data_IF_117214917284
#
_entry.id   IF_117214917284
#
_cell.length_a   1.000
_cell.length_b   1.000
_cell.length_c   1.000
_cell.angle_alpha   90.00
_cell.angle_beta   90.00
_cell.angle_gamma   90.00
#
_symmetry.space_group_name_H-M   'P 1'
#
loop_
_entity.id
_entity.type
_entity.pdbx_description
1 polymer ?
#
# COMPACT_ATOMS: atom_id res chain seq x y z
N UNK A 1 2.94 9.65 9.81
CA UNK A 1 3.36 8.81 9.32
C UNK A 1 2.46 7.29 8.99
N UNK A 2 2.25 7.21 7.92
CA UNK A 2 1.21 5.58 8.03
C UNK A 2 1.81 4.58 7.96
N UNK A 3 2.74 4.14 7.65
CA UNK A 3 4.19 3.18 7.69
C UNK A 3 4.99 3.17 9.45
N UNK A 4 4.36 3.88 10.07
CA UNK A 4 5.85 4.24 11.70
C UNK A 4 5.78 2.59 12.44
N UNK A 5 5.41 1.99 12.10
CA UNK A 5 5.78 -0.09 12.33
C UNK A 5 6.57 0.04 11.38
N UNK A 6 6.89 -0.06 10.72
CA UNK A 6 7.77 -0.63 9.71
C UNK A 6 9.07 0.33 10.21
N UNK A 7 9.75 -0.62 10.49
CA UNK A 7 11.57 -0.28 10.45
C UNK A 7 12.32 -0.55 9.31
N UNK A 8 12.21 -1.39 8.54
CA UNK A 8 13.47 -1.43 7.66
C UNK A 8 12.94 -0.50 6.30
N UNK A 9 13.96 0.16 6.03
CA UNK A 9 13.64 1.92 5.37
C UNK A 9 13.42 1.53 3.76
N UNK A 10 14.09 0.33 3.59
CA UNK A 10 13.71 -0.29 1.99
C UNK A 10 12.13 -0.69 1.74
N UNK A 11 11.70 -1.31 2.88
CA UNK A 11 10.52 -1.66 2.77
C UNK A 11 9.85 -0.43 3.28
N UNK A 12 9.97 0.43 3.95
CA UNK A 12 8.66 1.77 4.06
C UNK A 12 9.15 2.37 2.52
N UNK A 13 10.08 2.33 1.78
CA UNK A 13 10.45 3.45 0.45
C UNK A 13 9.34 2.64 -0.53
N UNK A 14 9.07 0.98 -0.28
CA UNK A 14 8.40 0.26 -1.46
C UNK A 14 7.05 0.48 -0.71
N UNK A 15 6.71 0.50 0.15
CA UNK A 15 5.55 0.84 1.07
C UNK A 15 4.66 1.93 0.38
N UNK A 16 5.69 2.91 0.82
CA UNK A 16 5.23 4.54 0.24
C UNK A 16 5.13 4.68 -0.89
N UNK A 17 5.93 4.31 -2.30
CA UNK A 17 5.75 4.10 -3.68
C UNK A 17 4.55 3.76 -4.35
N UNK A 18 4.67 2.09 -3.54
CA UNK A 18 3.14 1.71 -3.44
C UNK A 18 2.15 2.29 -3.51
N UNK A 19 1.57 3.18 -2.06
CA UNK A 19 1.06 3.90 -1.72
C UNK A 19 0.77 5.17 -2.59
N UNK A 20 1.69 5.78 -3.01
CA UNK A 20 1.39 7.28 -4.04
C UNK A 20 0.97 6.39 -4.93
N UNK A 21 1.36 5.58 -5.90
CA UNK A 21 1.34 5.18 -7.21
C UNK A 21 -0.47 4.67 -7.07
N UNK A 22 -1.32 4.33 -5.97
CA UNK A 22 -2.65 4.04 -5.96
C UNK A 22 -3.28 5.16 -5.83
N UNK A 23 -2.58 6.02 -5.11
CA UNK A 23 -3.07 7.50 -4.90
C UNK A 23 -3.39 8.10 -6.06
N UNK A 24 -2.16 8.15 -7.20
CA UNK A 24 -2.47 8.90 -8.16
C UNK A 24 -3.18 7.77 -9.20
N UNK A 25 -3.68 6.58 -9.18
CA UNK A 25 -3.95 5.94 -10.13
C UNK A 25 -5.97 6.06 -9.90
N UNK A 26 -5.94 6.10 -8.46
CA UNK A 26 -7.19 6.05 -8.33
C UNK A 26 -7.63 7.46 -8.04
N UNK A 27 -7.16 8.62 -8.33
CA UNK A 27 -7.47 10.05 -7.66
C UNK A 27 -7.66 10.06 -6.20
N UNK A 28 -7.13 9.55 -5.42
CA UNK A 28 -7.55 9.78 -3.55
C UNK A 28 -6.03 10.63 -3.61
N UNK A 29 -6.46 11.46 -2.22
CA UNK A 29 -5.99 12.36 -1.83
C UNK A 29 -4.87 11.84 -0.69
N UNK A 30 -3.64 12.40 -0.97
CA UNK A 30 -2.49 11.79 0.08
C UNK A 30 -2.61 11.99 1.45
N UNK A 31 -3.48 12.88 1.81
CA UNK A 31 -3.91 12.87 3.42
C UNK A 31 -5.78 12.57 4.06
N UNK A 32 -5.82 12.10 2.55
CA UNK A 32 -7.56 11.71 2.99
C UNK A 32 -7.73 10.41 3.49
N UNK A 33 -9.05 10.00 4.33
CA UNK A 33 -9.38 8.75 4.86
C UNK A 33 -9.11 7.61 3.98
N UNK A 34 -9.27 7.71 2.76
CA UNK A 34 -8.99 6.70 1.72
C UNK A 34 -7.58 6.26 1.41
N UNK A 35 -6.63 7.26 1.83
CA UNK A 35 -5.18 7.38 1.53
C UNK A 35 -5.12 6.52 2.88
N UNK A 36 -5.54 6.23 3.76
CA UNK A 36 -5.12 5.74 5.44
C UNK A 36 -5.72 4.58 4.99
N UNK A 37 -7.21 4.17 4.26
CA UNK A 37 -7.44 2.90 4.41
C UNK A 37 -6.63 2.23 3.68
N UNK A 38 -5.62 2.74 2.61
CA UNK A 38 -5.14 2.08 1.06
C UNK A 38 -3.73 1.53 2.55
N UNK A 39 -3.58 2.62 3.38
CA UNK A 39 -2.07 2.44 3.87
C UNK A 39 -2.33 1.16 4.70
N UNK A 40 -3.19 1.20 5.52
CA UNK A 40 -3.42 0.13 6.36
C UNK A 40 -3.97 -1.28 5.44
N UNK A 41 -4.15 -1.26 4.37
CA UNK A 41 -4.30 -2.54 3.58
C UNK A 41 -2.67 -2.48 3.34
N UNK A 42 -1.77 -1.64 2.53
CA UNK A 42 -0.83 -2.31 2.41
C UNK A 42 0.58 -3.06 3.81
N UNK A 43 -0.28 -2.28 5.00
CA UNK A 43 0.34 -3.09 5.90
C UNK A 43 0.08 -3.97 6.40
N UNK A 44 -1.08 -4.46 6.06
CA UNK A 44 -1.51 -6.20 6.16
C UNK A 44 -0.85 -6.96 5.11
N UNK A 45 -0.76 -6.17 3.54
CA UNK A 45 0.17 -7.60 2.32
C UNK A 45 1.58 -7.38 2.62
N UNK A 46 2.41 -6.45 4.07
CA UNK A 46 3.28 -6.60 4.48
C UNK A 46 3.50 -7.76 5.45
N UNK A 47 2.67 -7.74 6.15
CA UNK A 47 2.79 -8.59 6.97
C UNK A 47 2.47 -10.31 6.29
N UNK A 48 1.70 -10.34 5.14
CA UNK A 48 1.03 -11.96 5.02
C UNK A 48 2.30 -12.25 4.17
N UNK A 49 3.47 -11.33 3.62
CA UNK A 49 4.43 -11.60 2.79
C UNK A 49 4.63 -10.83 1.38
N UNK A 50 4.10 -10.23 1.05
CA UNK A 50 4.47 -8.68 -0.24
C UNK A 50 5.69 -8.30 0.31
N UNK A 51 6.38 -8.06 -0.80
CA UNK A 51 7.82 -7.57 -0.35
C UNK A 51 7.93 -6.43 -1.70
N UNK A 52 7.56 -6.85 -2.39
CA UNK A 52 8.02 -5.72 -3.56
C UNK A 52 6.78 -5.14 -4.24
N UNK A 53 7.09 -4.33 -4.89
CA UNK A 53 6.08 -3.40 -5.82
C UNK A 53 4.86 -4.29 -6.35
N UNK A 54 5.54 -5.16 -7.35
CA UNK A 54 5.07 -6.06 -8.06
C UNK A 54 3.85 -7.23 -7.66
N UNK A 55 4.38 -7.42 -6.39
CA UNK A 55 3.50 -8.14 -4.93
C UNK A 55 2.26 -7.54 -4.81
N UNK A 56 2.78 -6.61 -4.19
CA UNK A 56 1.87 -5.83 -3.94
C UNK A 56 0.26 -5.55 -5.12
N UNK A 57 0.46 -5.04 -5.89
CA UNK A 57 -0.11 -4.51 -6.70
C UNK A 57 -0.85 -5.89 -7.47
N UNK A 58 -0.32 -7.00 -7.50
CA UNK A 58 -1.23 -8.00 -8.33
C UNK A 58 -1.72 -8.61 -6.82
N UNK A 59 -1.65 -8.70 -5.63
CA UNK A 59 -2.42 -8.94 -4.68
C UNK A 59 -3.54 -7.86 -4.46
N UNK A 60 -3.44 -6.49 -4.59
CA UNK A 60 -4.43 -5.55 -4.64
C UNK A 60 -5.44 -5.71 -6.01
N UNK A 61 -5.11 -5.52 -6.80
CA UNK A 61 -5.65 -6.53 -8.32
C UNK A 61 -6.73 -7.88 -8.07
N UNK A 62 -6.51 -8.49 -7.18
CA UNK A 62 -7.17 -9.53 -7.07
C UNK A 62 -7.79 -9.31 -5.51
N UNK A 63 -7.83 -8.70 -4.87
CA UNK A 63 -9.12 -8.09 -4.20
C UNK A 63 -9.87 -7.31 -4.51
N UNK A 64 -9.65 -6.75 -5.40
CA UNK A 64 -10.32 -5.17 -6.26
C UNK A 64 -11.41 -6.30 -7.16
N UNK A 65 -10.68 -7.32 -7.55
CA UNK A 65 -11.52 -7.84 -8.81
C UNK A 65 -12.64 -8.79 -8.15
N UNK A 66 -12.17 -9.08 -6.62
CA UNK A 66 -13.62 -10.10 -5.90
C UNK A 66 -14.40 -9.27 -5.38
N UNK A 67 -14.79 -8.15 -5.66
CA UNK A 67 -15.59 -6.99 -5.36
C UNK A 67 -16.92 -7.36 -5.81
#
# INVERSE_FOLDING_TARGET
MPFRDIADPDQLATLSAVLNEICLAAGIEPESPESRDAAGLLVHLHRIGCRTTDEFKATLQRVTQQA
#
